data_IF_112288704899
#
_entry.id   IF_112288704899
#
_cell.length_a   1.000
_cell.length_b   1.000
_cell.length_c   1.000
_cell.angle_alpha   90.00
_cell.angle_beta   90.00
_cell.angle_gamma   90.00
#
_symmetry.space_group_name_H-M   'P 1'
#
loop_
_entity.id
_entity.type
_entity.pdbx_description
1 polymer ?
#
# COMPACT_ATOMS: atom_id res chain seq x y z
N UNK A 1 -12.98 19.84 -44.18
CA UNK A 1 -12.48 18.73 -43.60
C UNK A 1 -11.68 18.31 -42.05
N UNK A 2 -12.35 18.40 -41.41
CA UNK A 2 -11.85 17.90 -39.69
C UNK A 2 -10.13 17.52 -39.92
N UNK A 3 -9.21 17.84 -38.94
CA UNK A 3 -9.94 18.37 -37.36
C UNK A 3 -8.43 18.56 -36.24
N UNK A 4 -8.93 19.55 -35.08
CA UNK A 4 -8.21 19.79 -34.65
C UNK A 4 -8.21 18.19 -33.22
N UNK A 5 -6.31 18.40 -32.71
CA UNK A 5 -6.46 17.21 -31.61
C UNK A 5 -5.57 17.48 -31.10
N UNK A 6 -6.72 18.61 -30.25
CA UNK A 6 -6.10 19.05 -28.72
C UNK A 6 -6.10 17.77 -27.64
N UNK A 7 -5.18 17.10 -26.82
CA UNK A 7 -4.77 16.23 -26.03
C UNK A 7 -4.99 17.66 -24.79
N UNK A 8 -5.76 17.76 -24.14
CA UNK A 8 -5.91 17.90 -22.71
C UNK A 8 -6.96 17.38 -22.57
N UNK A 9 -6.80 16.16 -21.42
CA UNK A 9 -7.74 15.48 -20.73
C UNK A 9 -6.97 16.28 -19.44
N UNK A 10 -8.30 17.32 -18.93
CA UNK A 10 -8.74 17.71 -17.84
C UNK A 10 -9.17 16.53 -17.10
N UNK A 11 -8.38 16.03 -15.94
CA UNK A 11 -9.01 15.15 -15.22
C UNK A 11 -10.27 16.13 -14.26
N UNK A 12 -11.67 15.87 -14.80
CA UNK A 12 -12.43 16.26 -14.15
C UNK A 12 -12.76 15.96 -12.65
N UNK A 13 -13.05 16.40 -11.88
CA UNK A 13 -13.55 16.24 -10.17
C UNK A 13 -15.14 15.23 -10.93
N UNK A 14 -15.12 14.48 -10.85
CA UNK A 14 -16.60 13.43 -10.76
C UNK A 14 -18.07 14.37 -10.75
N UNK A 15 -18.88 14.72 -11.36
CA UNK A 15 -19.59 15.61 -10.93
C UNK A 15 -20.80 15.29 -10.04
N UNK A 16 -20.67 13.84 -9.73
CA UNK A 16 -21.38 12.92 -8.38
C UNK A 16 -20.84 11.33 -8.44
N UNK A 17 -21.85 11.00 -7.65
CA UNK A 17 -21.67 9.64 -7.21
C UNK A 17 -22.60 8.87 -7.93
N UNK A 18 -23.42 9.16 -8.86
CA UNK A 18 -24.66 8.31 -9.58
C UNK A 18 -24.02 7.16 -10.42
N UNK A 19 -22.98 7.34 -10.65
CA UNK A 19 -22.48 5.80 -11.60
C UNK A 19 -21.38 5.58 -10.84
N UNK A 20 -20.98 4.57 -10.32
CA UNK A 20 -20.14 4.25 -9.30
C UNK A 20 -19.07 3.04 -10.37
N UNK A 21 -19.60 2.91 -11.99
CA UNK A 21 -18.80 2.14 -12.52
C UNK A 21 -17.86 3.11 -13.24
N UNK A 22 -18.13 4.59 -13.34
CA UNK A 22 -17.37 5.30 -13.79
C UNK A 22 -16.51 6.19 -13.29
N UNK A 23 -17.03 6.08 -11.79
CA UNK A 23 -16.34 7.41 -10.95
C UNK A 23 -15.36 6.09 -10.05
N UNK A 24 -14.04 6.21 -9.94
CA UNK A 24 -12.87 5.82 -9.02
C UNK A 24 -13.02 5.48 -7.84
N UNK A 25 -13.44 6.99 -7.78
CA UNK A 25 -13.19 7.90 -6.47
C UNK A 25 -14.65 7.25 -5.58
N UNK A 26 -15.64 7.62 -6.16
CA UNK A 26 -16.93 7.14 -5.55
C UNK A 26 -17.00 5.22 -5.22
N UNK A 27 -16.81 5.19 -6.43
CA UNK A 27 -16.61 3.23 -5.94
C UNK A 27 -15.80 3.11 -4.58
N UNK A 28 -14.50 3.70 -4.70
CA UNK A 28 -12.87 3.30 -3.44
C UNK A 28 -14.00 3.88 -2.14
N UNK A 29 -14.68 5.07 -2.43
CA UNK A 29 -15.82 5.37 -0.69
C UNK A 29 -16.51 4.05 -0.64
N UNK A 30 -17.32 3.89 -1.72
CA UNK A 30 -18.23 2.90 -1.09
C UNK A 30 -18.26 1.66 -0.61
N UNK A 31 -16.53 1.15 -1.48
CA UNK A 31 -16.27 -0.52 -0.95
C UNK A 31 -14.93 -0.42 -0.31
N UNK A 32 -14.10 0.43 0.15
CA UNK A 32 -12.70 0.83 0.79
C UNK A 32 -12.84 2.25 1.62
N UNK A 33 -13.88 2.08 2.48
CA UNK A 33 -14.02 3.15 3.34
C UNK A 33 -12.93 3.28 4.72
N UNK A 34 -12.31 4.55 4.69
CA UNK A 34 -11.24 5.00 5.22
C UNK A 34 -11.23 5.91 6.17
N UNK A 35 -11.12 5.34 7.20
CA UNK A 35 -12.04 6.30 8.89
C UNK A 35 -10.83 5.64 9.67
N UNK A 36 -9.71 6.08 9.31
CA UNK A 36 -8.28 6.17 10.68
C UNK A 36 -8.70 7.10 11.46
N UNK A 37 -9.90 7.73 11.88
CA UNK A 37 -10.13 9.10 12.73
C UNK A 37 -8.82 10.21 12.53
N UNK A 38 -8.03 9.53 11.77
CA UNK A 38 -7.20 11.31 11.09
C UNK A 38 -7.44 11.89 9.85
N UNK A 39 -7.78 13.03 9.60
CA UNK A 39 -8.27 13.38 8.17
C UNK A 39 -6.46 13.29 7.40
N UNK A 40 -5.81 13.89 7.75
CA UNK A 40 -4.85 13.63 7.00
C UNK A 40 -4.15 12.22 6.38
N UNK A 41 -4.06 11.66 7.49
CA UNK A 41 -3.98 9.68 6.58
C UNK A 41 -5.08 9.61 5.96
N UNK A 42 -6.42 10.17 6.64
CA UNK A 42 -7.52 9.26 5.41
C UNK A 42 -7.74 9.46 3.85
N UNK A 43 -7.10 11.25 3.59
CA UNK A 43 -7.22 11.72 2.72
C UNK A 43 -5.48 11.08 1.51
N UNK A 44 -4.69 11.04 2.74
CA UNK A 44 -3.15 10.01 1.69
C UNK A 44 -3.71 8.96 0.98
N UNK A 45 -4.65 8.15 1.89
CA UNK A 45 -4.93 6.82 1.22
C UNK A 45 -5.87 6.71 0.20
N UNK A 46 -6.38 7.49 0.47
CA UNK A 46 -7.65 7.84 -0.26
C UNK A 46 -7.19 8.51 -1.83
N UNK A 47 -5.79 9.78 -1.13
CA UNK A 47 -5.05 9.69 -2.72
C UNK A 47 -4.80 8.45 -3.91
N UNK A 48 -4.46 7.28 -3.36
CA UNK A 48 -4.02 6.04 -3.48
C UNK A 48 -5.09 5.46 -4.76
N UNK A 49 -6.47 5.77 -4.80
CA UNK A 49 -7.63 4.86 -4.78
C UNK A 49 -7.73 5.18 -6.47
N UNK A 50 -6.82 6.17 -6.99
CA UNK A 50 -6.94 6.72 -8.00
C UNK A 50 -5.92 5.35 -9.04
N UNK A 51 -5.58 4.75 -8.35
CA UNK A 51 -4.52 4.02 -9.17
C UNK A 51 -4.92 2.64 -9.40
N UNK A 52 -4.42 1.85 -9.83
CA UNK A 52 -4.75 0.54 -10.08
C UNK A 52 -5.24 -0.04 -8.81
N UNK A 53 -6.46 -0.98 -8.66
CA UNK A 53 -6.71 -1.47 -7.26
C UNK A 53 -6.01 -2.41 -6.77
N UNK A 54 -4.92 -3.41 -7.30
CA UNK A 54 -3.80 -3.76 -6.82
C UNK A 54 -3.01 -3.37 -5.87
N UNK A 55 -2.91 -1.67 -6.05
CA UNK A 55 -1.85 -0.89 -5.36
C UNK A 55 -2.29 0.41 -4.87
N UNK A 56 -3.98 0.29 -3.92
CA UNK A 56 -4.53 1.10 -3.13
C UNK A 56 -3.85 0.60 -2.08
N UNK A 57 -4.06 1.85 -1.25
CA UNK A 57 -3.40 1.84 -0.17
C UNK A 57 -5.22 1.77 0.57
N UNK A 58 -4.83 0.50 1.90
CA UNK A 58 -5.82 0.89 2.73
C UNK A 58 -5.46 0.73 4.39
N UNK A 59 -6.70 1.49 5.22
CA UNK A 59 -6.71 1.50 6.52
C UNK A 59 -7.12 0.34 6.87
N UNK A 60 -6.34 -0.48 7.56
CA UNK A 60 -6.53 -1.84 7.79
C UNK A 60 -6.45 -1.99 9.28
N UNK A 61 -7.61 -2.49 9.85
CA UNK A 61 -7.84 -3.09 11.25
C UNK A 61 -6.99 -3.80 12.13
N UNK A 62 -6.50 -3.53 12.90
CA UNK A 62 -5.81 -4.08 13.56
C UNK A 62 -6.42 -5.48 13.79
N UNK A 63 -6.78 -5.91 14.58
CA UNK A 63 -7.63 -6.96 14.46
C UNK A 63 -7.57 -8.00 13.52
N UNK A 64 -7.21 -8.14 12.19
CA UNK A 64 -7.41 -8.56 10.87
C UNK A 64 -6.28 -9.39 11.06
N UNK A 65 -5.38 -8.89 12.22
CA UNK A 65 -3.75 -9.29 11.73
C UNK A 65 -4.20 -10.59 13.04
N UNK A 66 -3.23 -11.47 12.55
CA UNK A 66 -2.98 -12.78 13.43
C UNK A 66 -1.44 -13.25 13.43
N UNK A 67 -1.27 -14.24 14.09
CA UNK A 67 0.13 -14.95 14.25
C UNK A 67 1.35 -13.21 14.37
N UNK A 68 1.39 -12.63 14.91
CA UNK A 68 2.12 -11.59 14.70
C UNK A 68 3.54 -11.96 15.91
N UNK A 69 4.23 -11.96 15.03
CA UNK A 69 5.69 -12.21 15.81
C UNK A 69 7.11 -11.17 14.95
N UNK A 70 7.64 -10.17 16.32
CA UNK A 70 8.77 -9.30 16.13
C UNK A 70 9.51 -9.96 15.67
N UNK A 71 10.44 -9.77 14.64
CA UNK A 71 11.64 -10.29 13.50
C UNK A 71 13.11 -9.15 14.09
N UNK A 72 13.13 -7.87 14.03
CA UNK A 72 13.93 -7.15 14.39
C UNK A 72 13.22 -5.93 14.96
N UNK A 73 14.55 -5.20 15.90
CA UNK A 73 14.26 -4.09 16.08
C UNK A 73 15.16 -2.66 15.77
N UNK A 74 14.94 -1.66 14.95
CA UNK A 74 15.65 -0.97 14.80
C UNK A 74 15.41 0.50 15.99
N UNK A 75 16.58 1.53 15.71
CA UNK A 75 16.16 2.81 16.01
C UNK A 75 14.80 3.59 16.32
N UNK A 76 13.97 3.14 15.29
CA UNK A 76 12.92 4.49 15.06
C UNK A 76 12.12 3.29 14.97
N UNK A 77 11.68 1.95 14.76
CA UNK A 77 10.87 0.70 13.91
C UNK A 77 10.76 -0.33 14.71
N UNK A 78 9.97 -1.04 15.18
CA UNK A 78 9.96 -2.39 15.05
C UNK A 78 9.66 -3.09 14.30
N UNK A 79 10.07 -4.27 13.70
CA UNK A 79 9.66 -5.13 12.06
C UNK A 79 8.94 -6.42 12.77
N UNK A 80 7.61 -6.40 12.39
CA UNK A 80 7.29 -7.90 12.93
C UNK A 80 6.51 -8.46 11.78
N UNK A 81 6.69 -10.02 11.51
CA UNK A 81 5.67 -10.76 10.37
C UNK A 81 4.42 -10.81 11.21
N UNK A 82 3.55 -11.29 10.46
CA UNK A 82 1.77 -11.87 10.67
C UNK A 82 1.55 -12.52 9.37
N UNK A 83 -0.16 -12.32 9.55
CA UNK A 83 -1.15 -13.05 8.77
C UNK A 83 -1.94 -11.92 8.61
N UNK A 84 -2.19 -11.61 7.69
CA UNK A 84 -3.46 -10.74 7.34
C UNK A 84 -4.84 -11.25 6.70
N UNK A 85 -5.73 -12.20 7.70
CA UNK A 85 -7.10 -12.90 7.21
C UNK A 85 -7.41 -12.79 6.20
N UNK A 86 -7.94 -11.22 5.85
CA UNK A 86 -8.88 -10.45 5.08
C UNK A 86 -7.78 -10.80 3.24
N UNK A 87 -6.76 -10.12 3.68
CA UNK A 87 -5.64 -10.23 2.52
C UNK A 87 -6.62 -8.97 1.68
N UNK A 88 -5.50 -8.65 0.71
CA UNK A 88 -5.58 -7.17 -0.02
C UNK A 88 -6.57 -7.46 -1.16
N UNK A 89 -7.34 -6.18 -1.61
CA UNK A 89 -7.89 -6.64 -2.84
C UNK A 89 -7.26 -6.68 -4.12
N UNK A 90 -8.17 -7.81 -4.70
CA UNK A 90 -7.74 -8.03 -5.92
C UNK A 90 -8.69 -7.73 -7.49
N UNK A 91 -9.79 -7.54 -7.16
CA UNK A 91 -10.81 -7.42 -7.96
C UNK A 91 -11.86 -7.15 -7.85
N UNK A 92 -12.65 -6.75 -8.26
CA UNK A 92 -13.97 -6.52 -8.26
C UNK A 92 -15.58 -7.14 -9.32
N UNK A 93 -16.67 -7.59 -8.57
CA UNK A 93 -17.53 -8.65 -9.16
C UNK A 93 -18.98 -7.52 -9.12
N UNK A 94 -19.38 -7.11 -9.91
CA UNK A 94 -20.56 -6.07 -9.22
C UNK A 94 -20.20 -5.31 -8.27
N UNK A 95 -21.27 -5.82 -7.03
CA UNK A 95 -21.34 -5.65 -5.46
C UNK A 95 -20.39 -6.06 -4.72
N UNK A 96 -19.27 -7.03 -5.02
CA UNK A 96 -18.98 -7.43 -4.07
C UNK A 96 -17.26 -7.52 -4.81
N UNK A 97 -16.45 -7.46 -3.26
CA UNK A 97 -15.21 -6.94 -2.95
C UNK A 97 -14.41 -8.71 -3.15
N UNK A 98 -13.80 -8.72 -3.78
CA UNK A 98 -12.56 -9.98 -4.04
C UNK A 98 -11.31 -9.88 -3.61
N UNK A 99 -10.85 -10.29 -2.09
CA UNK A 99 -10.18 -10.29 -1.73
C UNK A 99 -8.87 -11.45 -1.85
N UNK A 100 -7.77 -11.27 -1.73
CA UNK A 100 -6.76 -12.62 -1.69
C UNK A 100 -6.94 -13.51 -0.51
N UNK A 101 -7.51 -12.80 0.39
CA UNK A 101 -7.29 -13.79 1.37
C UNK A 101 -6.09 -14.00 2.26
N UNK A 102 -6.00 -15.02 3.19
CA UNK A 102 -4.64 -15.14 4.39
C UNK A 102 -3.59 -14.94 3.42
N UNK A 103 -3.13 -13.74 4.21
CA UNK A 103 -1.72 -13.33 3.38
C UNK A 103 -0.91 -13.50 4.41
N UNK A 104 0.77 -14.14 4.08
CA UNK A 104 1.71 -13.58 5.46
C UNK A 104 2.27 -11.64 4.85
N UNK A 105 2.69 -11.29 5.86
CA UNK A 105 2.95 -9.91 5.50
C UNK A 105 3.81 -9.28 6.54
N UNK A 106 4.68 -8.12 6.20
CA UNK A 106 5.43 -7.72 7.42
C UNK A 106 4.73 -6.28 7.96
N UNK A 107 4.67 -5.77 9.12
CA UNK A 107 3.81 -5.31 10.24
C UNK A 107 5.41 -4.05 10.56
N UNK A 108 5.74 -3.08 9.96
CA UNK A 108 6.87 -1.76 10.54
C UNK A 108 5.54 -1.16 11.27
N UNK A 109 5.85 -1.36 12.62
CA UNK A 109 5.51 -0.44 13.78
C UNK A 109 6.43 0.97 13.80
N UNK A 110 6.09 1.64 14.08
CA UNK A 110 6.59 3.38 13.83
C UNK A 110 6.68 3.36 15.42
N UNK A 111 7.70 3.42 15.76
CA UNK A 111 7.75 4.01 17.83
C UNK A 111 7.54 5.22 17.80
N UNK A 112 7.20 5.23 19.08
CA UNK A 112 6.14 7.06 19.10
C UNK A 112 5.53 7.41 18.60
N UNK A 113 5.00 6.81 17.23
CA UNK A 113 4.03 7.77 16.36
C UNK A 113 2.82 7.60 16.78
N UNK A 114 2.25 7.42 18.06
CA UNK A 114 0.61 7.51 18.90
C UNK A 114 0.90 9.45 17.97
N UNK A 115 1.22 10.51 18.08
CA UNK A 115 1.17 11.47 17.87
C UNK A 115 1.77 11.58 16.89
N UNK A 116 1.21 11.80 15.52
CA UNK A 116 1.64 12.14 13.90
C UNK A 116 2.87 13.13 14.06
N UNK A 117 3.87 12.81 13.74
CA UNK A 117 5.18 13.77 13.34
C UNK A 117 5.09 13.76 11.79
N UNK A 118 5.85 14.88 11.38
CA UNK A 118 6.50 14.96 9.81
C UNK A 118 6.97 13.89 9.08
N UNK A 119 7.79 12.97 10.16
CA UNK A 119 8.62 11.97 9.69
C UNK A 119 7.55 10.91 9.13
N UNK A 120 6.34 10.50 9.99
CA UNK A 120 5.30 9.29 9.70
C UNK A 120 4.69 10.28 8.16
N UNK A 121 4.01 10.80 8.55
CA UNK A 121 3.15 12.11 7.40
C UNK A 121 4.22 11.83 6.07
N UNK A 122 6.01 11.77 6.00
CA UNK A 122 6.56 11.89 5.00
C UNK A 122 6.86 10.35 4.41
N UNK A 123 6.99 9.31 5.14
CA UNK A 123 7.21 8.28 4.94
C UNK A 123 5.95 7.67 4.38
N UNK A 124 4.96 8.08 4.42
CA UNK A 124 3.49 7.73 3.83
C UNK A 124 3.18 8.38 2.79
N UNK A 125 3.86 9.74 2.56
CA UNK A 125 3.22 10.39 1.51
C UNK A 125 4.59 9.48 0.22
N UNK A 126 5.56 9.67 0.88
CA UNK A 126 6.47 8.56 -0.11
C UNK A 126 6.60 6.78 -0.76
N UNK A 127 5.45 6.51 0.19
CA UNK A 127 4.81 4.81 0.10
C UNK A 127 3.62 5.56 -1.29
N UNK A 128 3.52 6.56 -0.67
CA UNK A 128 1.84 6.59 -2.03
C UNK A 128 1.91 6.82 -3.49
N UNK A 129 3.71 7.75 -3.43
CA UNK A 129 4.00 8.36 -4.65
C UNK A 129 4.54 7.00 -5.52
N UNK A 130 5.20 6.17 -4.49
CA UNK A 130 5.99 4.62 -4.94
C UNK A 130 4.42 4.09 -5.44
N UNK A 131 3.68 3.90 -5.10
CA UNK A 131 2.31 2.86 -5.68
C UNK A 131 2.59 2.88 -6.99
N UNK A 132 2.37 2.25 -7.50
CA UNK A 132 2.72 1.78 -9.08
C UNK A 132 0.98 1.89 -9.80
N UNK A 133 1.15 2.21 -11.39
CA UNK A 133 0.13 2.69 -11.98
C UNK A 133 0.05 1.09 -12.46
N UNK A 134 0.84 0.23 -12.92
CA UNK A 134 1.04 -0.58 -14.34
C UNK A 134 1.59 -1.52 -13.17
N UNK A 135 1.54 -2.92 -13.65
CA UNK A 135 2.44 -4.27 -13.10
C UNK A 135 3.57 -4.50 -12.96
N UNK A 136 4.13 -3.31 -13.65
CA UNK A 136 6.42 -3.84 -13.10
C UNK A 136 6.29 -2.86 -11.64
N UNK A 137 6.51 -3.96 -10.98
CA UNK A 137 7.21 -3.17 -9.56
C UNK A 137 8.58 -3.46 -9.14
N UNK A 138 8.87 -2.25 -8.60
CA UNK A 138 10.65 -1.99 -8.50
C UNK A 138 11.13 -1.92 -7.41
N UNK A 139 9.56 -1.58 -6.06
CA UNK A 139 9.54 -1.28 -4.66
C UNK A 139 8.72 -1.74 -4.00
N UNK A 140 9.52 -2.43 -3.37
CA UNK A 140 8.29 -3.10 -1.94
C UNK A 140 6.88 -2.67 -2.23
N UNK A 141 6.01 -3.21 -2.32
CA UNK A 141 4.80 -2.90 -2.07
C UNK A 141 3.94 -2.57 -0.46
N UNK A 142 3.23 -1.71 -0.24
CA UNK A 142 2.55 -1.69 0.62
C UNK A 142 1.12 -1.72 0.21
N UNK A 143 0.42 -2.29 1.14
CA UNK A 143 -0.89 -2.63 1.68
C UNK A 143 -1.96 -1.58 2.03
N UNK A 144 -0.63 -0.56 3.03
CA UNK A 144 -1.63 0.06 3.62
C UNK A 144 -1.35 0.58 5.12
N UNK A 145 -1.82 0.86 6.02
CA UNK A 145 -1.82 1.62 7.56
C UNK A 145 -2.71 1.43 8.23
N UNK A 146 -2.14 0.75 9.47
CA UNK A 146 -3.11 0.85 10.48
C UNK A 146 -2.76 1.21 11.84
N UNK A 147 -3.22 0.77 13.05
CA UNK A 147 -2.96 1.61 14.28
C UNK A 147 -2.76 0.47 15.55
N UNK A 148 -1.63 0.29 15.91
CA UNK A 148 -1.63 -0.46 17.32
C UNK A 148 -2.80 0.03 18.15
N UNK A 149 -3.49 -1.19 18.95
CA UNK A 149 -5.02 -0.39 19.70
C UNK A 149 -3.98 -0.13 20.73
N UNK A 150 -3.02 -0.72 21.53
CA UNK A 150 -2.25 -0.28 22.90
C UNK A 150 -1.77 1.20 22.86
N UNK A 151 -0.40 0.45 22.20
CA UNK A 151 0.54 1.97 22.09
C UNK A 151 0.05 3.02 21.26
N UNK A 152 -0.98 2.76 20.28
CA UNK A 152 -1.36 3.74 19.18
C UNK A 152 -0.09 4.26 18.23
N UNK A 153 0.85 3.10 17.73
CA UNK A 153 1.93 3.36 17.30
C UNK A 153 1.08 3.16 16.08
N UNK A 154 1.29 4.07 14.96
CA UNK A 154 1.26 3.75 13.03
C UNK A 154 2.13 2.27 12.68
N UNK A 155 1.53 1.47 11.75
CA UNK A 155 1.92 0.52 11.42
C UNK A 155 1.88 0.74 9.65
N UNK A 156 2.79 0.41 9.40
CA UNK A 156 3.10 -0.01 7.43
C UNK A 156 2.78 -1.30 7.17
N UNK A 157 1.93 -1.79 6.69
CA UNK A 157 1.41 -2.78 5.80
C UNK A 157 2.00 -3.03 4.70
N UNK A 158 3.19 -3.91 4.33
CA UNK A 158 4.00 -4.03 3.43
C UNK A 158 4.23 -6.01 2.94
N UNK A 159 4.10 -6.40 1.81
CA UNK A 159 4.87 -7.71 1.75
C UNK A 159 5.98 -8.13 2.27
N UNK A 160 5.37 -9.50 2.37
CA UNK A 160 6.53 -10.33 2.90
C UNK A 160 7.10 -10.82 1.98
N UNK A 161 8.89 -10.71 2.06
CA UNK A 161 9.97 -10.66 1.07
C UNK A 161 10.72 -11.72 1.67
N UNK A 162 10.33 -13.19 0.76
CA UNK A 162 10.56 -14.37 1.56
C UNK A 162 12.28 -14.46 1.22
N UNK A 163 12.97 -13.79 0.35
CA UNK A 163 14.52 -13.94 0.51
C UNK A 163 15.07 -12.77 1.24
N UNK A 164 14.81 -12.51 2.18
CA UNK A 164 15.22 -11.82 3.08
C UNK A 164 15.47 -10.19 2.30
N UNK A 165 16.26 -9.20 2.67
CA UNK A 165 16.98 -7.99 2.24
C UNK A 165 17.76 -8.38 1.31
N UNK A 166 18.08 -7.44 0.34
CA UNK A 166 19.17 -7.48 -0.79
C UNK A 166 20.98 -7.68 -0.46
N UNK A 167 20.72 -7.78 0.72
CA UNK A 167 22.60 -7.68 1.40
C UNK A 167 22.29 -9.46 1.75
N UNK A 168 21.47 -9.78 2.49
CA UNK A 168 21.62 -11.16 3.13
C UNK A 168 21.77 -11.78 1.38
N UNK A 169 20.47 -11.97 0.52
CA UNK A 169 19.99 -12.25 -0.55
C UNK A 169 21.81 -12.62 -1.17
N UNK A 170 22.25 -11.59 -1.07
CA UNK A 170 23.78 -10.89 -1.87
C UNK A 170 24.81 -11.88 -1.07
N UNK A 171 24.57 -12.00 -0.17
CA UNK A 171 26.17 -12.62 0.84
C UNK A 171 25.86 -14.22 0.83
N UNK A 172 24.60 -14.59 0.23
CA UNK A 172 24.45 -16.11 0.10
C UNK A 172 24.46 -16.58 -1.37
N UNK A 173 24.33 -15.88 -2.25
CA UNK A 173 23.90 -16.08 -3.94
C UNK A 173 24.38 -15.50 -4.12
N UNK A 174 25.73 -14.82 -3.96
CA UNK A 174 26.76 -13.88 -5.18
C UNK A 174 27.13 -14.43 -6.48
N UNK A 175 27.67 -15.83 -6.06
CA UNK A 175 28.74 -16.29 -7.04
C UNK A 175 27.79 -16.94 -8.79
N UNK A 176 26.66 -17.31 -7.78
CA UNK A 176 25.46 -17.58 -8.57
C UNK A 176 24.76 -16.20 -10.16
N UNK A 177 25.05 -15.02 -9.44
CA UNK A 177 24.74 -14.04 -9.89
C UNK A 177 25.03 -13.88 -11.80
N UNK A 178 24.52 -14.12 -12.40
CA UNK A 178 25.03 -13.64 -13.83
C UNK A 178 24.97 -12.50 -14.43
N UNK A 179 26.12 -11.58 -14.57
CA UNK A 179 25.86 -10.11 -14.84
C UNK A 179 25.67 -9.97 -16.98
N UNK A 180 24.50 -9.79 -16.92
CA UNK A 180 24.34 -9.40 -18.43
C UNK A 180 25.76 -8.47 -18.72
N UNK A 181 26.57 -8.90 -19.57
CA UNK A 181 27.60 -7.90 -20.69
C UNK A 181 26.99 -7.50 -21.89
N UNK A 182 26.64 -6.10 -21.68
CA UNK A 182 26.08 -5.28 -22.19
C UNK A 182 27.12 -5.35 -23.56
N UNK A 183 27.74 -5.79 -23.75
CA UNK A 183 29.03 -6.05 -25.19
C UNK A 183 28.98 -4.69 -25.36
N UNK A 184 30.44 -3.65 -25.20
CA UNK A 184 30.87 -2.46 -26.61
C UNK A 184 30.57 -2.72 -27.42
#
# INVERSE_FOLDING_TARGET
MEGSHGFKKEHDKCPGCENFDRCTDCYSEKFLPVNSGNLDIDNLIKATHRNNIRYRLEWILFEDFTDIQEVAEGGFSIISTGIWIKGRVTSYSGEKLKRKGRMKIILKVLKDSRNINSAFIKELHNIARTQPNSSKRYVVHYYGVSQEPVTKNYIFVMDYMKNGSLHEYLSENFDEIKWIDWGK
#
